data_IF_845561041460
#
_entry.id   IF_845561041460
#
_cell.length_a   1.000
_cell.length_b   1.000
_cell.length_c   1.000
_cell.angle_alpha   90.00
_cell.angle_beta   90.00
_cell.angle_gamma   90.00
#
_symmetry.space_group_name_H-M   'P 1'
#
loop_
_entity.id
_entity.type
_entity.pdbx_description
1 polymer ?
#
# COMPACT_ATOMS: atom_id res chain seq x y z
N UNK A 1 3.23 -35.28 -60.00
CA UNK A 1 3.99 -35.65 -59.55
C UNK A 1 4.79 -34.50 -59.29
N UNK A 2 4.79 -34.11 -58.17
CA UNK A 2 5.29 -32.36 -57.94
C UNK A 2 6.80 -32.84 -56.48
N UNK A 3 7.85 -32.97 -56.78
CA UNK A 3 8.95 -33.00 -56.21
C UNK A 3 9.13 -32.07 -54.80
N UNK A 4 8.94 -32.40 -53.52
CA UNK A 4 9.56 -31.14 -52.87
C UNK A 4 10.97 -31.22 -52.49
N UNK A 5 11.68 -30.41 -52.83
CA UNK A 5 13.10 -29.83 -52.71
C UNK A 5 12.81 -29.30 -51.30
N UNK A 6 13.23 -30.24 -50.12
CA UNK A 6 13.70 -29.62 -49.10
C UNK A 6 15.36 -28.89 -48.90
N UNK A 7 15.42 -27.72 -48.80
CA UNK A 7 16.36 -26.71 -48.64
C UNK A 7 16.83 -27.12 -47.51
N UNK A 8 17.61 -28.01 -46.98
CA UNK A 8 18.52 -28.30 -45.75
C UNK A 8 19.45 -27.72 -45.60
N UNK A 9 19.40 -26.47 -44.84
CA UNK A 9 20.40 -25.72 -44.52
C UNK A 9 21.55 -25.96 -43.73
N UNK A 10 22.65 -26.76 -43.96
CA UNK A 10 23.88 -27.25 -43.48
C UNK A 10 24.55 -26.07 -43.31
N UNK A 11 24.52 -25.78 -41.67
CA UNK A 11 24.85 -24.62 -40.84
C UNK A 11 26.00 -25.65 -40.02
N UNK A 12 26.75 -26.80 -40.10
CA UNK A 12 27.47 -27.18 -39.30
C UNK A 12 28.86 -27.23 -39.80
N UNK A 13 29.07 -26.30 -40.86
CA UNK A 13 31.02 -26.55 -41.28
C UNK A 13 31.06 -25.56 -40.87
N UNK A 14 30.41 -24.62 -40.33
CA UNK A 14 30.88 -22.74 -40.58
C UNK A 14 31.47 -22.83 -39.34
N UNK A 15 31.18 -23.55 -38.04
CA UNK A 15 31.87 -23.41 -36.81
C UNK A 15 33.06 -23.98 -36.46
N UNK A 16 34.27 -24.06 -37.33
CA UNK A 16 35.39 -24.86 -36.92
C UNK A 16 36.45 -23.40 -37.31
N UNK A 17 35.97 -22.47 -37.13
CA UNK A 17 37.09 -21.40 -37.22
C UNK A 17 37.21 -20.88 -35.63
N UNK A 18 38.68 -21.04 -35.03
CA UNK A 18 38.95 -20.61 -33.56
C UNK A 18 38.39 -18.98 -33.36
N UNK A 19 38.55 -17.96 -34.05
CA UNK A 19 37.77 -16.90 -33.91
C UNK A 19 36.92 -16.08 -34.17
N UNK A 20 36.22 -16.80 -34.60
CA UNK A 20 34.74 -16.45 -34.85
C UNK A 20 34.02 -16.83 -33.41
N UNK A 21 34.25 -18.48 -32.63
CA UNK A 21 33.89 -18.70 -31.78
C UNK A 21 33.39 -18.30 -30.37
N UNK A 22 34.91 -17.02 -30.50
CA UNK A 22 35.06 -16.59 -29.31
C UNK A 22 34.50 -15.15 -29.17
N UNK A 23 34.26 -14.69 -30.19
CA UNK A 23 33.72 -13.45 -30.67
C UNK A 23 32.15 -13.90 -30.44
N UNK A 24 31.18 -15.32 -30.66
CA UNK A 24 29.49 -15.44 -30.66
C UNK A 24 29.73 -15.56 -29.14
N UNK A 25 30.52 -16.48 -28.59
CA UNK A 25 30.92 -16.45 -27.15
C UNK A 25 30.89 -15.19 -26.20
N UNK A 26 31.81 -13.96 -26.49
CA UNK A 26 31.90 -13.03 -25.70
C UNK A 26 30.42 -12.32 -26.54
N UNK A 27 29.55 -12.37 -27.52
CA UNK A 27 28.53 -11.40 -27.13
C UNK A 27 27.46 -12.37 -26.96
N UNK A 28 27.24 -13.37 -26.45
CA UNK A 28 26.42 -14.07 -25.83
C UNK A 28 26.31 -14.01 -24.42
N UNK A 29 27.32 -13.88 -24.03
CA UNK A 29 28.00 -13.81 -22.31
C UNK A 29 27.38 -12.31 -22.14
N UNK A 30 27.76 -11.31 -22.95
CA UNK A 30 27.70 -9.86 -22.55
C UNK A 30 26.03 -9.85 -23.05
N UNK A 31 25.59 -10.43 -23.62
CA UNK A 31 23.70 -10.31 -23.06
C UNK A 31 22.94 -10.53 -22.23
N UNK A 32 23.65 -12.01 -21.99
CA UNK A 32 23.26 -12.97 -20.79
C UNK A 32 23.33 -11.82 -19.34
N UNK A 33 24.62 -11.41 -19.60
CA UNK A 33 25.12 -10.45 -18.25
C UNK A 33 24.28 -9.28 -18.21
N UNK A 34 23.47 -8.73 -19.48
CA UNK A 34 22.76 -7.49 -19.41
C UNK A 34 21.27 -8.14 -18.90
N UNK A 35 21.05 -9.37 -19.56
CA UNK A 35 19.37 -9.89 -19.07
C UNK A 35 19.20 -10.43 -17.48
N UNK A 36 20.49 -11.08 -16.32
CA UNK A 36 21.02 -11.09 -15.44
C UNK A 36 20.64 -9.84 -14.80
N UNK A 37 21.64 -8.95 -15.44
CA UNK A 37 21.89 -7.24 -14.61
C UNK A 37 19.60 -6.92 -14.46
N UNK A 38 19.65 -6.85 -15.87
CA UNK A 38 18.29 -6.59 -15.79
C UNK A 38 17.32 -6.75 -14.72
N UNK A 39 17.18 -8.32 -14.87
CA UNK A 39 16.56 -9.26 -13.59
C UNK A 39 16.83 -8.65 -12.31
N UNK A 40 18.01 -9.12 -11.84
CA UNK A 40 18.21 -8.46 -10.64
C UNK A 40 18.21 -6.88 -10.33
N UNK A 41 18.07 -6.38 -11.20
CA UNK A 41 17.33 -4.91 -10.95
C UNK A 41 16.08 -4.62 -10.95
N UNK A 42 15.38 -5.21 -11.56
CA UNK A 42 13.93 -5.25 -11.68
C UNK A 42 13.59 -5.94 -10.31
N UNK A 43 14.51 -7.11 -9.95
CA UNK A 43 13.91 -7.74 -8.06
C UNK A 43 14.30 -6.45 -7.08
N UNK A 44 15.04 -5.70 -7.19
CA UNK A 44 15.66 -5.00 -6.61
C UNK A 44 14.25 -3.56 -6.17
N UNK A 45 13.92 -2.85 -7.30
CA UNK A 45 13.44 -2.06 -7.45
C UNK A 45 12.04 -2.25 -6.80
N UNK A 46 11.46 -3.73 -7.48
CA UNK A 46 10.11 -4.40 -6.45
C UNK A 46 9.86 -4.23 -5.17
N UNK A 47 11.28 -4.44 -4.52
CA UNK A 47 11.26 -4.83 -3.08
C UNK A 47 11.23 -2.98 -2.69
N UNK A 48 12.05 -2.78 -3.19
CA UNK A 48 11.90 -1.13 -3.28
C UNK A 48 10.81 -0.30 -3.05
N UNK A 49 9.76 -0.58 -4.04
CA UNK A 49 8.69 -0.04 -4.45
C UNK A 49 7.61 -0.56 -2.86
N UNK A 50 7.56 -1.70 -2.93
CA UNK A 50 6.66 -2.36 -1.65
C UNK A 50 7.05 -1.97 -0.28
N UNK A 51 8.48 -1.88 0.25
CA UNK A 51 9.25 -0.91 1.00
C UNK A 51 8.66 0.65 1.59
N UNK A 52 8.89 1.21 0.36
CA UNK A 52 8.26 2.63 0.39
C UNK A 52 7.09 3.09 0.12
N UNK A 53 5.90 1.73 0.03
CA UNK A 53 4.53 2.18 -0.16
C UNK A 53 4.16 1.67 1.39
N UNK A 54 5.03 0.52 2.34
CA UNK A 54 4.87 0.19 3.86
C UNK A 54 5.09 1.46 4.31
N UNK A 55 6.30 1.92 4.57
CA UNK A 55 6.71 3.52 4.91
C UNK A 55 6.02 4.19 4.73
N UNK A 56 4.94 4.33 3.81
CA UNK A 56 4.17 5.46 3.52
C UNK A 56 3.15 5.31 4.42
N UNK A 57 2.30 4.01 4.25
CA UNK A 57 1.30 3.77 5.04
C UNK A 57 1.59 4.06 6.47
N UNK A 58 2.54 3.40 7.03
CA UNK A 58 3.15 3.60 8.65
C UNK A 58 3.17 5.26 8.88
N UNK A 59 3.76 6.04 7.76
CA UNK A 59 3.83 7.33 7.91
C UNK A 59 2.15 8.09 8.78
N UNK A 60 1.15 7.25 7.48
CA UNK A 60 0.05 7.99 7.05
C UNK A 60 -1.03 7.41 8.76
N UNK A 61 -0.59 6.06 8.93
CA UNK A 61 -1.57 5.62 10.53
C UNK A 61 -0.81 6.76 11.59
N UNK A 62 0.48 7.26 11.34
CA UNK A 62 1.26 7.91 12.77
C UNK A 62 0.10 9.15 12.84
N UNK A 63 0.78 9.83 11.61
CA UNK A 63 -0.13 11.29 11.37
C UNK A 63 -1.64 11.24 11.72
N UNK A 64 -2.00 10.47 11.37
CA UNK A 64 -3.45 10.12 11.13
C UNK A 64 -3.61 9.89 12.82
N UNK A 65 -3.08 9.23 13.65
CA UNK A 65 -3.68 8.21 14.88
C UNK A 65 -3.00 9.73 15.92
N UNK A 66 -2.22 10.59 15.84
CA UNK A 66 -1.49 11.66 16.47
C UNK A 66 -2.77 12.85 16.12
N UNK A 67 -3.59 13.03 14.94
CA UNK A 67 -4.19 13.98 14.70
C UNK A 67 -5.72 13.89 15.41
N UNK A 68 -6.42 12.42 15.34
CA UNK A 68 -7.06 11.79 15.75
C UNK A 68 -6.79 11.94 18.20
N UNK A 69 -5.42 11.44 18.21
CA UNK A 69 -5.70 11.77 19.38
C UNK A 69 -5.25 12.89 19.88
N UNK A 70 -5.05 14.27 19.59
CA UNK A 70 -5.58 15.38 19.49
C UNK A 70 -6.67 16.00 19.78
N UNK A 71 -7.44 15.93 18.41
CA UNK A 71 -8.71 16.21 18.26
C UNK A 71 -9.80 15.61 19.42
N UNK A 72 -9.47 14.11 19.79
CA UNK A 72 -10.15 13.69 21.10
C UNK A 72 -9.78 14.08 22.25
N UNK A 73 -9.29 14.47 22.64
CA UNK A 73 -7.67 15.27 23.61
C UNK A 73 -8.85 16.61 23.99
N UNK A 74 -8.87 17.36 22.87
CA UNK A 74 -9.53 18.98 23.11
C UNK A 74 -10.98 18.99 23.39
N UNK A 75 -11.53 17.78 23.15
CA UNK A 75 -13.16 17.45 23.22
C UNK A 75 -12.72 17.08 24.98
N UNK A 76 -12.09 15.89 25.54
CA UNK A 76 -12.52 15.66 26.80
C UNK A 76 -11.70 17.26 27.96
N UNK A 77 -11.07 18.16 27.46
CA UNK A 77 -10.68 19.44 27.75
C UNK A 77 -12.21 19.92 28.11
N UNK A 78 -13.10 20.25 27.14
CA UNK A 78 -14.14 20.82 27.08
C UNK A 78 -15.12 19.97 27.71
N UNK A 79 -15.06 18.69 28.21
CA UNK A 79 -16.15 18.15 29.24
C UNK A 79 -15.61 18.28 30.41
N UNK A 80 -14.26 17.87 30.80
CA UNK A 80 -13.50 18.49 32.20
C UNK A 80 -13.91 19.36 32.47
N UNK A 81 -13.52 20.71 31.57
CA UNK A 81 -14.24 22.16 31.78
C UNK A 81 -15.75 21.99 32.59
N UNK A 82 -16.68 21.17 31.90
CA UNK A 82 -18.07 21.54 31.77
C UNK A 82 -18.29 20.32 33.10
N UNK A 83 -17.67 19.82 33.54
CA UNK A 83 -17.82 18.85 34.93
C UNK A 83 -17.38 19.79 36.03
N UNK A 84 -16.30 20.50 35.76
CA UNK A 84 -15.47 21.50 36.70
C UNK A 84 -16.67 22.98 36.75
N UNK A 85 -17.29 23.08 35.68
CA UNK A 85 -18.04 24.12 36.02
C UNK A 85 -19.50 23.73 36.79
N UNK A 86 -19.65 22.56 36.98
CA UNK A 86 -20.89 22.15 37.49
C UNK A 86 -20.83 22.02 39.10
N UNK A 87 -19.12 20.98 39.04
CA UNK A 87 -18.95 21.42 40.73
C UNK A 87 -18.51 22.88 41.32
N UNK A 88 -18.61 24.00 40.91
CA UNK A 88 -18.00 24.86 41.09
C UNK A 88 -19.67 25.50 41.02
N UNK A 89 -20.85 25.25 40.63
CA UNK A 89 -22.03 25.84 40.32
C UNK A 89 -22.43 25.15 41.48
N UNK A 90 -22.10 23.90 42.09
CA UNK A 90 -22.63 23.33 43.61
C UNK A 90 -23.75 21.92 43.19
N UNK A 91 -23.61 22.00 41.90
CA UNK A 91 -24.49 20.81 41.04
C UNK A 91 -23.74 19.31 42.00
N UNK A 92 -24.54 18.78 42.70
CA UNK A 92 -24.29 17.84 43.44
C UNK A 92 -25.20 16.64 43.42
N UNK A 93 -26.79 16.96 43.41
CA UNK A 93 -27.87 16.01 43.28
C UNK A 93 -28.71 15.99 42.16
N UNK A 94 -29.20 14.84 41.81
CA UNK A 94 -29.59 14.70 40.51
C UNK A 94 -30.89 15.44 39.58
N UNK A 95 -31.59 15.96 40.75
CA UNK A 95 -32.51 17.03 40.58
C UNK A 95 -32.05 18.44 40.25
N UNK A 96 -30.79 18.12 40.87
CA UNK A 96 -30.45 19.73 40.85
C UNK A 96 -29.57 19.75 39.62
N UNK A 97 -28.79 18.92 38.75
CA UNK A 97 -28.13 18.75 37.89
C UNK A 97 -29.29 18.42 36.64
N UNK A 98 -30.34 18.25 36.91
CA UNK A 98 -31.48 18.23 35.66
C UNK A 98 -31.68 19.40 35.68
N UNK A 99 -32.22 20.14 36.77
CA UNK A 99 -32.83 21.25 36.20
C UNK A 99 -31.99 22.50 36.14
N UNK A 100 -30.83 22.56 36.37
CA UNK A 100 -29.85 23.55 35.86
C UNK A 100 -29.02 22.98 34.70
N UNK A 101 -28.57 21.78 34.55
CA UNK A 101 -28.44 21.39 33.07
C UNK A 101 -29.49 21.62 31.64
N UNK A 102 -30.72 21.83 32.29
CA UNK A 102 -31.88 22.34 31.10
C UNK A 102 -31.83 23.72 31.22
N UNK A 103 -31.44 24.66 31.25
CA UNK A 103 -31.35 25.57 31.20
C UNK A 103 -30.75 26.24 29.84
N UNK A 104 -31.54 27.43 29.26
CA UNK A 104 -31.04 28.18 27.93
C UNK A 104 -29.70 28.64 28.12
N UNK A 105 -29.40 28.63 29.15
CA UNK A 105 -27.73 29.45 29.66
C UNK A 105 -26.92 28.60 28.81
N UNK A 106 -26.97 26.91 29.80
CA UNK A 106 -26.60 26.12 29.50
C UNK A 106 -26.25 25.75 27.82
N UNK A 107 -27.26 25.98 27.24
CA UNK A 107 -27.29 25.39 25.62
C UNK A 107 -26.99 26.63 24.95
N UNK A 108 -26.86 28.21 25.39
CA UNK A 108 -25.87 28.62 24.62
C UNK A 108 -24.24 28.65 25.12
N UNK A 109 -23.68 28.09 26.37
CA UNK A 109 -22.60 27.68 27.19
C UNK A 109 -22.25 26.66 25.70
N UNK A 110 -23.09 25.36 25.45
CA UNK A 110 -22.41 24.53 25.01
C UNK A 110 -22.35 24.62 23.58
N UNK A 111 -22.99 25.77 22.93
CA UNK A 111 -23.14 26.08 21.58
C UNK A 111 -21.55 26.65 21.66
N UNK A 112 -21.40 27.81 22.51
CA UNK A 112 -20.03 28.83 22.33
C UNK A 112 -18.89 27.67 22.09
N UNK A 113 -18.98 26.72 23.09
CA UNK A 113 -17.78 25.67 23.78
C UNK A 113 -17.54 24.97 22.24
N UNK A 114 -18.56 24.63 21.64
CA UNK A 114 -18.82 24.00 20.28
C UNK A 114 -17.91 24.87 18.94
N UNK A 115 -18.33 26.06 18.50
CA UNK A 115 -17.67 27.03 17.84
C UNK A 115 -16.29 26.87 17.89
N UNK A 116 -15.98 26.97 19.20
CA UNK A 116 -14.30 26.88 19.05
C UNK A 116 -13.63 25.77 18.15
N UNK A 117 -14.51 24.41 17.74
CA UNK A 117 -14.08 22.88 17.93
C UNK A 117 -14.77 22.45 16.41
N UNK A 118 -14.23 23.47 14.93
CA UNK A 118 -14.96 23.28 13.99
C UNK A 118 -15.14 22.25 13.44
N UNK A 119 -14.60 20.78 14.04
CA UNK A 119 -14.92 19.49 13.82
C UNK A 119 -15.62 18.74 14.51
N UNK A 120 -16.37 19.19 15.42
CA UNK A 120 -17.02 18.54 16.78
C UNK A 120 -18.59 18.88 16.19
N UNK A 121 -19.51 17.76 16.03
CA UNK A 121 -21.03 17.33 16.50
C UNK A 121 -21.32 17.73 17.77
N UNK A 122 -22.54 18.09 17.76
CA UNK A 122 -22.70 19.04 18.91
C UNK A 122 -22.71 18.15 20.12
N UNK A 123 -22.89 18.58 21.44
CA UNK A 123 -22.74 18.25 22.68
C UNK A 123 -24.14 18.20 23.32
N UNK A 124 -24.02 16.90 23.79
CA UNK A 124 -25.37 16.09 24.49
C UNK A 124 -25.44 16.02 25.80
N UNK A 125 -26.30 16.39 26.51
CA UNK A 125 -26.34 16.13 28.00
C UNK A 125 -27.67 15.35 28.33
N UNK A 126 -26.95 14.48 29.19
CA UNK A 126 -28.47 13.52 29.15
C UNK A 126 -28.71 13.19 30.85
N UNK A 127 -29.65 13.44 31.59
CA UNK A 127 -30.16 13.17 32.97
C UNK A 127 -29.96 11.48 33.14
N UNK A 128 -29.82 11.41 34.89
CA UNK A 128 -29.89 9.99 35.47
C UNK A 128 -30.49 9.02 34.68
N UNK A 129 -31.77 9.04 34.14
CA UNK A 129 -33.00 8.66 33.44
C UNK A 129 -32.80 8.51 31.94
N UNK A 130 -31.70 8.86 31.48
CA UNK A 130 -30.88 8.82 30.21
C UNK A 130 -32.23 9.84 29.39
N UNK A 131 -32.37 10.63 29.75
CA UNK A 131 -33.45 11.50 28.75
C UNK A 131 -32.08 12.85 28.11
N UNK A 132 -32.60 13.34 27.08
CA UNK A 132 -31.75 14.59 26.41
C UNK A 132 -32.30 16.06 27.18
N UNK A 133 -31.37 16.35 27.88
CA UNK A 133 -32.09 17.40 28.93
C UNK A 133 -31.60 18.50 28.59
N UNK A 134 -30.46 18.85 27.30
CA UNK A 134 -29.46 20.18 26.92
C UNK A 134 -28.58 19.29 25.92
N UNK A 135 -29.24 19.97 24.78
CA UNK A 135 -28.01 19.54 23.41
C UNK A 135 -27.33 21.12 22.68
N UNK A 136 -25.92 21.26 22.32
CA UNK A 136 -25.75 22.50 21.84
C UNK A 136 -26.23 23.04 20.37
N UNK A 137 -26.44 21.54 19.58
CA UNK A 137 -27.33 21.95 18.37
C UNK A 137 -28.69 22.46 18.20
N UNK A 138 -29.39 21.97 19.20
CA UNK A 138 -30.89 22.47 18.60
C UNK A 138 -31.06 22.83 20.64
N UNK A 139 -32.32 23.87 20.15
CA UNK A 139 -32.95 24.16 21.21
C UNK A 139 -34.46 24.20 21.14
N UNK A 140 -35.73 24.04 22.15
CA UNK A 140 -35.28 22.88 22.97
C UNK A 140 -34.93 21.58 22.43
N UNK A 141 -33.92 20.84 23.14
CA UNK A 141 -33.71 19.53 22.53
C UNK A 141 -34.40 18.38 22.10
N UNK A 142 -34.76 17.82 21.03
CA UNK A 142 -35.65 16.98 21.25
C UNK A 142 -36.10 16.04 22.07
N UNK A 143 -37.22 15.17 22.58
CA UNK A 143 -37.37 13.76 23.14
C UNK A 143 -36.49 12.59 23.17
N UNK A 144 -35.46 12.62 23.41
CA UNK A 144 -34.74 11.30 23.39
C UNK A 144 -34.38 11.18 24.39
N UNK A 145 -34.74 9.64 24.78
CA UNK A 145 -33.96 8.71 25.72
C UNK A 145 -32.89 7.74 25.38
N UNK A 146 -31.48 7.66 26.39
CA UNK A 146 -30.91 6.47 25.97
C UNK A 146 -30.06 5.77 26.93
N UNK A 147 -31.12 5.19 27.59
CA UNK A 147 -31.26 4.01 29.31
C UNK A 147 -30.82 2.88 28.56
N UNK A 148 -31.37 2.68 27.52
CA UNK A 148 -31.00 0.84 26.64
C UNK A 148 -29.95 1.04 26.22
N UNK A 149 -29.21 2.37 26.13
CA UNK A 149 -27.77 2.13 25.22
C UNK A 149 -27.17 1.57 26.01
N UNK A 150 -25.78 0.67 25.63
CA UNK A 150 -24.81 0.14 26.06
C UNK A 150 -23.55 1.10 27.08
N UNK A 151 -23.25 2.10 26.27
CA UNK A 151 -22.66 2.40 26.92
C UNK A 151 -23.48 3.51 28.52
N UNK A 152 -24.41 3.84 28.37
CA UNK A 152 -25.07 3.81 29.42
C UNK A 152 -25.39 3.04 30.33
N UNK A 153 -25.82 2.08 30.01
CA UNK A 153 -25.91 1.15 31.14
C UNK A 153 -24.67 0.77 31.84
N UNK A 154 -23.54 0.75 31.16
CA UNK A 154 -21.98 0.44 31.68
C UNK A 154 -21.78 1.81 32.85
N UNK A 155 -22.29 3.18 32.26
CA UNK A 155 -21.75 3.45 33.80
C UNK A 155 -22.66 3.65 34.47
N UNK A 156 -23.99 2.87 34.65
CA UNK A 156 -24.78 2.79 35.72
C UNK A 156 -24.67 1.53 36.51
N UNK A 157 -23.26 0.97 35.86
CA UNK A 157 -23.33 -0.75 36.68
C UNK A 157 -22.42 -0.56 37.59
N UNK A 158 -22.27 0.75 37.91
CA UNK A 158 -21.06 0.74 39.52
C UNK A 158 -20.08 2.04 39.81
N UNK A 159 -19.38 2.22 40.78
CA UNK A 159 -18.64 3.21 40.89
C UNK A 159 -17.14 2.68 40.24
N UNK A 160 -16.75 1.77 40.09
CA UNK A 160 -15.94 1.17 39.12
C UNK A 160 -15.83 1.10 37.41
N UNK A 161 -17.21 1.95 37.25
CA UNK A 161 -18.02 1.79 35.63
C UNK A 161 -16.60 2.51 35.06
N UNK A 162 -16.11 2.66 34.09
CA UNK A 162 -15.20 3.38 33.31
C UNK A 162 -15.49 5.10 32.78
N UNK A 163 -15.05 5.89 33.50
CA UNK A 163 -15.15 7.23 33.51
C UNK A 163 -15.93 7.69 31.92
N UNK A 164 -15.35 7.46 30.82
CA UNK A 164 -15.74 7.78 29.17
C UNK A 164 -15.45 5.86 28.62
N UNK A 165 -16.96 6.43 27.86
CA UNK A 165 -17.09 5.13 26.50
C UNK A 165 -17.23 5.31 25.29
N UNK A 166 -16.29 5.22 24.08
CA UNK A 166 -16.16 5.06 22.89
C UNK A 166 -17.20 3.89 22.30
N UNK A 167 -18.22 4.43 21.51
CA UNK A 167 -18.64 3.13 20.91
C UNK A 167 -19.34 3.64 19.77
N UNK A 168 -19.85 2.50 18.68
CA UNK A 168 -20.64 3.27 17.27
C UNK A 168 -22.00 2.77 18.49
N UNK A 169 -23.02 3.59 17.52
CA UNK A 169 -24.27 3.72 17.87
C UNK A 169 -25.38 3.75 16.76
N UNK A 170 -26.52 3.25 16.90
CA UNK A 170 -27.43 4.34 15.45
C UNK A 170 -28.08 5.16 16.44
N UNK A 171 -27.46 6.26 16.03
CA UNK A 171 -28.00 7.74 17.16
C UNK A 171 -29.68 8.01 16.51
N UNK A 172 -30.39 7.95 17.58
CA UNK A 172 -31.77 8.56 18.25
C UNK A 172 -31.82 9.64 17.19
N UNK A 173 -31.00 10.98 17.44
CA UNK A 173 -30.66 12.05 17.13
C UNK A 173 -30.95 12.39 15.67
N UNK A 174 -29.83 11.95 14.78
CA UNK A 174 -29.66 11.84 13.43
C UNK A 174 -29.99 10.82 12.33
N UNK A 175 -30.41 9.77 13.47
CA UNK A 175 -30.87 8.76 12.25
C UNK A 175 -29.92 7.55 11.52
N UNK A 176 -28.62 8.01 12.15
CA UNK A 176 -27.45 7.55 11.45
C UNK A 176 -26.74 6.99 12.42
N UNK A 177 -25.34 5.45 11.82
CA UNK A 177 -24.07 5.65 12.17
C UNK A 177 -23.39 6.55 12.90
N UNK A 178 -23.01 6.42 14.20
CA UNK A 178 -22.48 7.22 15.08
C UNK A 178 -21.39 6.90 16.37
N UNK A 179 -20.43 7.61 15.75
CA UNK A 179 -19.41 6.89 17.04
C UNK A 179 -19.66 7.89 18.15
N UNK A 180 -20.09 7.46 19.75
CA UNK A 180 -20.21 8.39 20.74
C UNK A 180 -19.35 7.84 21.49
N UNK A 181 -19.19 9.49 21.63
CA UNK A 181 -17.79 9.70 22.66
C UNK A 181 -18.64 10.12 24.07
N UNK A 182 -18.94 9.64 24.95
CA UNK A 182 -19.75 10.05 26.27
C UNK A 182 -18.89 9.60 27.67
N UNK A 183 -18.89 11.00 28.72
CA UNK A 183 -18.72 10.33 29.55
C UNK A 183 -19.53 10.36 30.59
N UNK A 184 -19.44 9.99 32.10
CA UNK A 184 -20.09 10.00 33.04
C UNK A 184 -20.06 11.19 33.59
N UNK A 185 -21.16 11.70 34.60
CA UNK A 185 -21.27 12.88 35.46
C UNK A 185 -21.06 12.04 36.69
N UNK A 186 -20.62 12.07 37.96
CA UNK A 186 -20.88 12.03 39.26
C UNK A 186 -20.91 13.30 39.86
N UNK A 187 -21.87 12.97 41.42
CA UNK A 187 -21.76 13.98 42.20
C UNK A 187 -20.15 13.80 43.55
N UNK A 188 -20.47 14.50 44.48
CA UNK A 188 -19.37 14.32 45.74
C UNK A 188 -19.17 13.24 46.13
N UNK A 189 -20.52 12.34 46.27
CA UNK A 189 -20.47 10.91 46.76
C UNK A 189 -20.29 9.83 45.91
N UNK A 190 -20.41 10.12 44.70
CA UNK A 190 -19.74 9.31 43.56
C UNK A 190 -21.15 9.03 42.65
N UNK A 191 -22.35 9.56 43.64
CA UNK A 191 -23.67 9.21 42.66
C UNK A 191 -23.87 9.45 40.76
N UNK A 192 -24.51 8.65 40.44
CA UNK A 192 -24.69 9.22 38.75
C UNK A 192 -25.55 9.63 38.58
N UNK A 193 -24.89 11.13 38.37
CA UNK A 193 -25.63 12.43 37.61
C UNK A 193 -26.37 12.45 36.13
N UNK A 194 -25.67 11.42 35.40
CA UNK A 194 -25.77 11.77 33.92
C UNK A 194 -24.55 11.74 32.69
N UNK A 195 -24.44 11.80 32.06
CA UNK A 195 -23.20 12.02 30.91
C UNK A 195 -23.25 13.00 30.39
N UNK A 196 -21.91 13.24 29.56
CA UNK A 196 -21.56 14.65 28.93
C UNK A 196 -21.09 13.44 27.17
N UNK A 197 -22.01 14.08 26.30
CA UNK A 197 -21.46 13.20 24.93
C UNK A 197 -21.30 13.96 23.94
N UNK A 198 -20.91 13.41 22.83
CA UNK A 198 -20.72 13.54 21.42
C UNK A 198 -21.57 12.49 20.72
N UNK A 199 -21.69 12.68 19.54
CA UNK A 199 -21.93 11.80 18.04
C UNK A 199 -21.25 12.35 17.41
N UNK A 200 -20.21 11.89 16.77
CA UNK A 200 -19.38 11.92 15.27
C UNK A 200 -20.33 10.97 14.56
N UNK A 201 -20.20 11.53 13.22
CA UNK A 201 -20.71 10.80 11.96
C UNK A 201 -19.67 10.47 11.38
N UNK A 202 -19.72 9.22 10.89
CA UNK A 202 -18.79 8.52 10.15
C UNK A 202 -18.23 9.45 9.11
N UNK A 203 -19.30 9.96 8.39
CA UNK A 203 -18.77 11.09 7.51
C UNK A 203 -18.04 11.80 7.76
N UNK A 204 -17.90 12.47 8.92
CA UNK A 204 -17.09 13.35 9.32
C UNK A 204 -15.00 13.36 9.38
N UNK A 205 -14.55 11.69 9.80
CA UNK A 205 -14.27 10.90 9.50
C UNK A 205 -13.10 11.24 8.77
N UNK A 206 -14.52 10.33 7.38
CA UNK A 206 -14.44 10.39 6.28
C UNK A 206 -13.71 11.47 5.18
N UNK A 207 -14.33 12.53 5.69
CA UNK A 207 -13.84 13.55 4.84
C UNK A 207 -12.64 13.85 5.03
N UNK A 208 -12.26 13.66 6.32
CA UNK A 208 -10.33 13.82 6.47
C UNK A 208 -9.90 12.74 6.06
N UNK A 209 -10.16 11.67 5.97
CA UNK A 209 -9.23 10.09 5.50
C UNK A 209 -9.36 10.49 3.87
N UNK A 210 -10.85 10.96 2.98
CA UNK A 210 -10.63 11.57 1.82
C UNK A 210 -9.53 12.46 1.42
N UNK A 211 -9.41 13.00 2.09
CA UNK A 211 -7.81 14.29 1.98
C UNK A 211 -6.61 13.33 1.90
N UNK A 212 -6.30 12.59 2.93
CA UNK A 212 -5.50 11.72 2.99
C UNK A 212 -4.89 10.64 1.91
N UNK A 213 -5.81 10.24 1.47
CA UNK A 213 -5.91 9.21 0.86
C UNK A 213 -4.97 9.42 -0.32
N UNK A 214 -3.69 7.92 -0.16
CA UNK A 214 -2.78 8.26 -1.17
C UNK A 214 -2.97 7.44 -2.68
N UNK A 215 -3.91 7.05 -3.06
CA UNK A 215 -3.90 5.98 -4.21
C UNK A 215 -5.08 5.70 -4.68
N UNK A 216 -5.40 5.20 -5.74
CA UNK A 216 -6.54 4.29 -6.27
C UNK A 216 -6.55 3.20 -5.90
N UNK A 217 -7.33 2.53 -4.98
CA UNK A 217 -7.97 1.36 -4.38
C UNK A 217 -7.13 1.34 -2.81
N UNK A 218 -6.65 2.53 -2.39
CA UNK A 218 -6.31 2.87 -1.22
C UNK A 218 -7.41 2.80 0.12
N UNK A 219 -7.50 2.49 1.02
CA UNK A 219 -8.72 2.04 2.04
C UNK A 219 -8.05 3.22 3.41
N UNK A 220 -8.63 3.44 4.30
CA UNK A 220 -8.03 4.04 5.59
C UNK A 220 -9.82 3.76 6.14
N UNK A 221 -9.38 3.29 7.76
CA UNK A 221 -10.25 3.13 8.50
C UNK A 221 -10.00 3.24 10.06
N UNK A 222 -11.00 3.51 10.69
CA UNK A 222 -11.13 3.38 12.28
C UNK A 222 -11.93 2.16 12.89
N UNK A 223 -11.11 1.96 13.68
CA UNK A 223 -11.89 0.82 14.26
C UNK A 223 -11.71 1.01 16.14
N UNK A 224 -12.67 0.50 16.81
CA UNK A 224 -12.54 0.75 18.43
C UNK A 224 -11.67 -0.56 18.60
N UNK A 225 -10.65 -0.61 19.44
CA UNK A 225 -9.51 -1.69 19.89
C UNK A 225 -10.47 -3.43 20.06
N UNK A 226 -11.59 -3.26 20.10
CA UNK A 226 -11.93 -4.63 20.29
C UNK A 226 -12.25 -4.88 18.69
N UNK A 227 -11.71 -4.43 17.38
CA UNK A 227 -11.80 -4.57 16.40
C UNK A 227 -13.22 -4.25 15.72
N UNK A 228 -14.31 -3.39 16.05
CA UNK A 228 -15.72 -2.87 16.00
C UNK A 228 -15.26 -1.54 14.65
N UNK A 229 -15.71 -1.29 13.19
CA UNK A 229 -15.73 -0.40 12.40
C UNK A 229 -16.18 0.84 12.70
N UNK A 230 -15.60 1.98 12.98
CA UNK A 230 -16.10 3.15 13.57
C UNK A 230 -16.29 3.90 11.95
N UNK A 231 -15.41 4.06 11.54
CA UNK A 231 -15.58 4.93 10.14
C UNK A 231 -14.58 4.26 8.91
N UNK A 232 -14.58 4.67 7.73
CA UNK A 232 -14.32 3.63 6.86
C UNK A 232 -14.12 4.99 5.43
N UNK A 233 -13.11 5.08 4.66
CA UNK A 233 -12.93 5.29 3.25
C UNK A 233 -12.37 4.63 2.46
N UNK A 234 -13.21 4.42 1.11
CA UNK A 234 -14.01 4.64 0.60
C UNK A 234 -15.26 4.18 1.79
N UNK A 235 -16.61 4.71 1.66
CA UNK A 235 -17.76 4.26 2.24
C UNK A 235 -17.95 3.22 2.65
N UNK A 236 -18.65 2.48 3.30
CA UNK A 236 -19.46 1.14 3.07
C UNK A 236 -19.65 0.84 4.25
N UNK A 237 -21.67 1.31 4.45
CA UNK A 237 -22.61 1.70 5.41
C UNK A 237 -22.67 0.56 6.61
N UNK A 238 -23.07 -0.56 5.51
CA UNK A 238 -23.12 -2.40 5.80
C UNK A 238 -21.69 -2.55 6.99
N UNK A 239 -20.75 -2.15 6.41
CA UNK A 239 -19.52 -2.59 7.68
C UNK A 239 -19.60 -2.07 8.88
N UNK A 240 -20.25 -0.80 8.78
CA UNK A 240 -20.12 -0.11 10.20
C UNK A 240 -20.41 -0.92 11.49
N UNK A 241 -19.70 -0.72 12.50
CA UNK A 241 -20.30 -1.02 13.33
C UNK A 241 -19.96 -3.03 13.72
N UNK A 242 -19.65 -3.48 12.61
CA UNK A 242 -18.91 -5.20 11.97
C UNK A 242 -17.88 -4.81 12.87
N UNK A 243 -17.41 -6.23 14.06
CA UNK A 243 -16.20 -6.72 14.55
C UNK A 243 -15.69 -7.33 13.62
N UNK A 244 -14.31 -6.69 13.19
CA UNK A 244 -13.07 -7.36 12.40
C UNK A 244 -12.06 -8.27 13.31
N UNK A 245 -12.23 -8.12 14.36
CA UNK A 245 -11.44 -9.08 15.08
C UNK A 245 -11.42 -10.65 15.21
N UNK A 246 -12.66 -10.93 14.47
CA UNK A 246 -13.40 -12.51 14.76
C UNK A 246 -12.79 -13.03 13.78
N UNK A 247 -12.10 -12.01 12.58
CA UNK A 247 -12.09 -12.39 11.28
C UNK A 247 -10.41 -13.74 11.38
N UNK A 248 -10.10 -14.34 9.83
CA UNK A 248 -8.76 -14.74 9.80
C UNK A 248 -7.49 -14.25 10.92
N UNK A 249 -6.66 -15.32 11.17
CA UNK A 249 -5.37 -14.92 12.48
C UNK A 249 -4.77 -13.61 11.43
N UNK A 250 -4.80 -13.96 10.52
CA UNK A 250 -3.81 -12.73 9.99
C UNK A 250 -4.06 -11.18 9.87
N UNK A 251 -5.39 -10.96 9.70
CA UNK A 251 -6.67 -10.00 10.04
C UNK A 251 -6.32 -9.73 11.72
N UNK A 252 -6.44 -10.68 12.69
CA UNK A 252 -6.23 -10.31 14.23
C UNK A 252 -5.38 -9.74 14.42
N UNK A 253 -4.09 -10.37 14.31
CA UNK A 253 -2.98 -9.60 14.33
C UNK A 253 -2.86 -8.19 13.83
N UNK A 254 -3.32 -7.46 13.05
CA UNK A 254 -3.95 -5.81 12.64
C UNK A 254 -4.11 -5.39 14.47
N UNK A 255 -5.05 -6.23 15.10
CA UNK A 255 -5.99 -5.77 16.06
C UNK A 255 -4.71 -5.90 17.53
N UNK A 256 -4.26 -6.68 17.72
CA UNK A 256 -3.25 -7.43 18.93
C UNK A 256 -1.96 -6.57 19.46
N UNK A 257 -1.29 -5.88 18.04
CA UNK A 257 -0.19 -5.33 18.30
C UNK A 257 -0.96 -3.32 18.19
N UNK A 258 0.13 -2.51 18.55
CA UNK A 258 -0.07 -1.17 18.99
C UNK A 258 0.19 -0.70 17.76
N UNK A 259 0.73 -1.31 17.11
CA UNK A 259 1.88 -1.14 15.88
C UNK A 259 2.07 -2.15 14.85
N UNK A 260 1.46 -2.38 13.69
CA UNK A 260 1.92 -3.41 12.73
C UNK A 260 1.65 -2.80 11.36
N UNK A 261 2.18 -3.43 10.87
CA UNK A 261 2.54 -3.55 9.18
C UNK A 261 3.07 -5.03 8.87
N UNK A 262 1.54 -4.97 7.66
CA UNK A 262 1.36 -6.74 7.28
C UNK A 262 0.89 -6.71 5.67
N UNK A 263 1.82 -7.96 5.06
CA UNK A 263 0.56 -8.29 3.34
C UNK A 263 0.15 -9.32 3.78
N UNK A 264 -1.10 -8.95 3.72
CA UNK A 264 -2.59 -10.09 3.40
C UNK A 264 -3.46 -9.79 2.45
N UNK A 265 -4.02 -10.78 2.06
CA UNK A 265 -5.36 -10.76 1.15
C UNK A 265 -6.15 -10.62 2.09
N UNK A 266 -7.14 -9.61 1.42
CA UNK A 266 -8.19 -8.73 2.29
C UNK A 266 -9.36 -9.32 1.50
N UNK A 267 -10.44 -9.86 3.23
CA UNK A 267 -11.31 -10.97 3.19
C UNK A 267 -12.66 -9.97 2.14
N UNK A 268 -12.61 -8.67 1.97
CA UNK A 268 -13.47 -8.08 1.55
C UNK A 268 -13.59 -7.56 0.15
N UNK A 269 -12.48 -7.47 -0.74
CA UNK A 269 -12.54 -7.85 -2.02
C UNK A 269 -11.63 -8.85 -2.72
N UNK A 270 -10.83 -9.94 -1.64
CA UNK A 270 -10.00 -10.70 -2.24
C UNK A 270 -9.14 -10.03 -2.92
N UNK A 271 -8.48 -9.22 -2.94
CA UNK A 271 -7.20 -8.32 -2.85
C UNK A 271 -5.74 -8.65 -2.46
N UNK A 272 -4.73 -8.84 -2.68
CA UNK A 272 -3.58 -8.53 -2.01
C UNK A 272 -2.94 -7.24 -1.34
N UNK A 273 -3.13 -6.76 -0.31
CA UNK A 273 -3.05 -5.26 0.32
C UNK A 273 -1.72 -5.68 1.01
N UNK A 274 -1.07 -4.45 1.20
CA UNK A 274 -0.28 -3.38 2.37
C UNK A 274 -1.10 -3.03 2.86
N UNK A 275 -0.99 -3.53 4.64
CA UNK A 275 -1.43 -2.91 5.39
C UNK A 275 -0.82 -2.38 6.48
N UNK A 276 -1.23 -1.25 7.22
CA UNK A 276 -0.56 -0.43 8.35
C UNK A 276 -1.83 -0.51 9.39
N UNK A 277 -1.05 -0.20 10.76
CA UNK A 277 -1.92 -0.05 11.53
C UNK A 277 -1.41 0.76 12.56
N UNK A 278 -1.81 1.66 13.54
CA UNK A 278 -1.66 2.04 14.46
C UNK A 278 -2.91 2.72 15.74
N UNK A 279 -2.39 2.11 16.94
CA UNK A 279 -3.19 2.74 17.53
C UNK A 279 -3.24 4.15 18.24
N UNK A 280 -4.34 4.79 18.94
CA UNK A 280 -3.88 5.86 19.17
C UNK A 280 -3.62 5.93 20.78
N UNK A 281 -2.83 6.72 21.22
CA UNK A 281 -2.02 6.60 22.94
C UNK A 281 -3.23 6.72 23.64
N UNK A 282 -3.83 7.65 23.62
CA UNK A 282 -5.31 7.78 24.68
C UNK A 282 -5.98 7.32 24.73
N UNK A 283 -6.78 7.02 23.48
CA UNK A 283 -7.76 6.16 23.65
C UNK A 283 -7.97 5.10 23.22
N UNK A 284 -9.07 4.16 23.22
CA UNK A 284 -9.03 2.69 22.71
C UNK A 284 -9.40 2.94 21.45
N UNK A 285 -8.89 3.43 20.48
CA UNK A 285 -9.46 3.23 19.03
C UNK A 285 -7.83 2.84 18.32
N UNK A 286 -8.03 2.43 16.55
CA UNK A 286 -7.03 2.31 15.83
C UNK A 286 -7.24 2.30 14.77
N UNK A 287 -6.36 3.15 14.07
CA UNK A 287 -6.43 3.78 12.95
C UNK A 287 -5.78 2.44 11.91
N UNK A 288 -6.50 1.92 10.51
CA UNK A 288 -5.60 0.93 9.65
C UNK A 288 -5.61 1.85 7.92
N UNK A 289 -4.78 1.63 7.79
CA UNK A 289 -4.77 2.21 6.09
C UNK A 289 -4.07 1.09 5.25
N UNK A 290 -4.79 0.93 4.32
CA UNK A 290 -4.29 0.04 3.39
C UNK A 290 -4.35 0.08 1.41
N UNK A 291 -3.17 -0.18 1.23
CA UNK A 291 -3.09 -0.52 -0.35
C UNK A 291 -2.98 -1.70 -0.87
N UNK A 292 -3.46 -1.94 -2.67
CA UNK A 292 -3.71 -3.22 -3.18
C UNK A 292 -1.80 -3.13 -3.75
N UNK A 293 -1.53 -4.41 -3.62
CA UNK A 293 0.04 -4.18 -3.99
C UNK A 293 -0.35 -4.26 -5.56
N UNK A 294 -1.13 -4.20 -6.20
CA UNK A 294 -0.72 -3.34 -7.76
C UNK A 294 -0.75 -2.53 -7.65
N UNK A 295 -1.43 -1.25 -6.82
CA UNK A 295 -1.42 -0.21 -6.76
C UNK A 295 -0.05 0.39 -6.33
N UNK A 296 0.20 -0.59 -4.99
CA UNK A 296 1.76 -0.18 -4.95
C UNK A 296 3.00 -0.61 -5.87
N UNK A 297 2.84 -1.03 -6.77
CA UNK A 297 3.76 -1.26 -8.26
C UNK A 297 3.34 -0.93 -9.05
N UNK A 298 2.18 -0.32 -9.05
CA UNK A 298 1.91 0.87 -10.53
C UNK A 298 3.14 1.53 -10.97
N UNK A 299 4.56 2.08 -10.34
CA UNK A 299 5.35 2.98 -10.44
C UNK A 299 6.66 1.99 -11.27
N UNK A 300 6.37 0.63 -10.21
CA UNK A 300 7.40 0.02 -10.59
C UNK A 300 7.37 -0.63 -11.69
N UNK A 301 6.24 -0.81 -11.83
CA UNK A 301 5.69 -1.61 -14.01
C UNK A 301 5.89 -0.43 -14.65
N UNK A 302 6.14 0.72 -14.70
CA UNK A 302 6.52 1.74 -15.37
C UNK A 302 8.26 2.02 -15.67
N UNK A 303 8.60 2.18 -14.06
CA UNK A 303 10.42 1.92 -14.90
C UNK A 303 11.00 0.58 -15.18
N UNK A 304 10.49 -0.50 -14.68
CA UNK A 304 10.44 -2.24 -15.74
C UNK A 304 10.11 -2.14 -17.15
N UNK A 305 9.00 -1.22 -17.30
CA UNK A 305 8.72 -1.37 -18.89
C UNK A 305 9.99 -0.50 -19.81
N UNK A 306 10.14 0.66 -19.08
CA UNK A 306 11.70 1.17 -19.74
C UNK A 306 12.72 0.30 -19.59
N UNK A 307 13.35 -0.45 -18.77
CA UNK A 307 14.48 -1.16 -18.40
C UNK A 307 14.10 -1.95 -19.20
N UNK A 308 13.41 -2.84 -19.32
CA UNK A 308 13.17 -4.28 -20.37
C UNK A 308 13.18 -3.34 -21.74
N UNK A 309 12.59 -1.96 -21.77
CA UNK A 309 13.15 -1.39 -23.35
C UNK A 309 14.40 -1.36 -23.92
N UNK A 310 15.19 -0.70 -23.24
CA UNK A 310 16.34 -0.45 -22.90
C UNK A 310 17.42 -1.42 -23.17
N UNK A 311 17.46 -2.38 -22.27
CA UNK A 311 18.18 -3.93 -22.55
C UNK A 311 17.79 -4.70 -23.21
N UNK A 312 16.68 -4.46 -23.84
CA UNK A 312 16.10 -5.48 -25.08
C UNK A 312 16.74 -4.65 -26.42
N UNK A 313 16.66 -3.45 -26.60
CA UNK A 313 17.16 -2.60 -27.58
C UNK A 313 18.45 -2.57 -27.65
N UNK A 314 19.39 -2.84 -26.69
CA UNK A 314 20.97 -2.76 -26.49
C UNK A 314 21.15 -4.42 -26.78
N UNK A 315 20.60 -5.36 -26.57
CA UNK A 315 20.71 -6.72 -26.74
C UNK A 315 20.73 -7.34 -28.43
N UNK A 316 19.43 -6.35 -28.68
CA UNK A 316 19.22 -6.07 -30.27
C UNK A 316 20.65 -5.73 -31.20
N UNK A 317 20.69 -4.03 -30.58
CA UNK A 317 22.21 -3.45 -31.20
C UNK A 317 23.70 -4.43 -31.32
N UNK A 318 23.96 -4.89 -29.71
CA UNK A 318 24.98 -6.31 -29.89
C UNK A 318 24.82 -7.43 -30.93
N UNK A 319 23.91 -7.82 -30.99
CA UNK A 319 23.22 -8.74 -31.52
C UNK A 319 23.46 -8.31 -33.07
N UNK A 320 22.96 -7.28 -33.59
CA UNK A 320 22.78 -6.99 -34.99
C UNK A 320 23.78 -6.52 -35.39
N UNK A 321 25.52 -6.25 -34.45
CA UNK A 321 26.75 -5.66 -34.72
C UNK A 321 27.46 -6.78 -35.00
N UNK A 322 27.12 -8.23 -34.16
CA UNK A 322 27.94 -9.16 -33.78
C UNK A 322 27.32 -9.89 -35.54
N UNK A 323 26.36 -9.57 -35.79
CA UNK A 323 26.01 -10.10 -36.82
C UNK A 323 27.03 -9.81 -38.08
N UNK A 324 26.65 -8.43 -38.21
CA UNK A 324 27.42 -7.76 -39.39
C UNK A 324 29.06 -8.09 -39.16
N UNK A 325 29.92 -7.89 -38.23
CA UNK A 325 30.98 -8.79 -37.77
C UNK A 325 31.11 -9.80 -38.42
N UNK A 326 30.32 -10.71 -38.30
CA UNK A 326 31.05 -12.11 -38.59
C UNK A 326 30.45 -12.52 -40.09
N UNK A 327 29.85 -12.15 -40.66
CA UNK A 327 29.32 -11.75 -42.28
C UNK A 327 30.41 -11.19 -42.98
N UNK A 328 30.72 -9.94 -42.91
CA UNK A 328 32.07 -9.63 -42.88
C UNK A 328 33.25 -10.55 -43.04
N UNK A 329 33.30 -10.81 -41.77
CA UNK A 329 34.22 -11.83 -41.64
C UNK A 329 34.71 -13.13 -42.27
N UNK A 330 33.41 -13.74 -42.41
CA UNK A 330 33.03 -14.85 -43.44
C UNK A 330 33.39 -14.77 -44.97
N UNK A 331 33.17 -13.43 -45.19
CA UNK A 331 33.12 -12.72 -46.96
C UNK A 331 34.75 -12.94 -46.91
N UNK A 332 35.38 -12.20 -46.32
CA UNK A 332 36.57 -11.92 -46.16
C UNK A 332 37.78 -13.55 -46.17
N UNK A 333 37.30 -14.68 -45.28
CA UNK A 333 37.73 -15.40 -45.30
C UNK A 333 37.44 -16.53 -47.09
N UNK A 334 36.33 -16.50 -47.69
CA UNK A 334 35.66 -16.85 -48.51
C UNK A 334 36.39 -16.34 -49.96
N UNK A 335 36.80 -14.89 -49.72
CA UNK A 335 37.76 -14.03 -50.65
C UNK A 335 39.09 -14.72 -50.64
N UNK A 336 39.64 -14.67 -49.46
CA UNK A 336 40.77 -15.12 -49.21
C UNK A 336 41.13 -16.50 -50.18
N UNK A 337 40.24 -17.48 -49.35
CA UNK A 337 40.81 -18.61 -49.93
C UNK A 337 40.38 -19.08 -51.44
N UNK A 338 39.33 -18.17 -52.06
CA UNK A 338 38.94 -18.82 -53.30
C UNK A 338 40.60 -17.42 -54.12
N UNK A 339 41.24 -16.53 -53.99
CA UNK A 339 42.21 -16.19 -54.14
C UNK A 339 43.18 -17.19 -53.74
N UNK A 340 43.92 -17.85 -52.88
CA UNK A 340 44.57 -19.03 -53.17
C UNK A 340 44.20 -20.42 -53.76
N UNK A 341 43.10 -20.46 -54.05
CA UNK A 341 42.64 -21.36 -55.09
C UNK A 341 42.97 -21.29 -56.23
N UNK A 342 42.51 -20.26 -56.80
CA UNK A 342 43.42 -19.57 -57.66
C UNK A 342 44.60 -19.46 -58.15
N UNK A 343 45.39 -18.63 -57.89
CA UNK A 343 46.83 -18.69 -57.28
C UNK A 343 47.54 -20.12 -57.34
N UNK A 344 47.20 -21.10 -56.33
CA UNK A 344 47.50 -22.51 -57.04
C UNK A 344 47.12 -23.17 -58.06
N UNK A 345 45.88 -23.52 -58.62
CA UNK A 345 45.17 -23.75 -59.67
C UNK A 345 45.96 -23.06 -61.11
N UNK A 346 46.51 -21.31 -60.70
CA UNK A 346 47.88 -21.29 -61.86
C UNK A 346 49.01 -21.63 -61.93
N UNK A 347 49.61 -22.04 -60.86
CA UNK A 347 50.95 -22.58 -60.71
C UNK A 347 50.75 -24.01 -60.91
N UNK A 348 49.60 -24.75 -60.64
CA UNK A 348 49.58 -25.93 -61.15
C UNK A 348 49.52 -26.00 -62.47
N UNK A 349 48.63 -25.12 -63.37
CA UNK A 349 48.91 -25.08 -64.65
C UNK A 349 49.80 -24.36 -65.67
N UNK A 350 51.25 -23.33 -64.82
CA UNK A 350 52.04 -23.25 -65.40
C UNK A 350 53.24 -24.76 -65.27
N UNK A 351 53.01 -25.05 -64.27
CA UNK A 351 53.84 -25.85 -63.93
C UNK A 351 54.06 -27.56 -64.87
N UNK A 352 52.31 -27.72 -64.71
CA UNK A 352 51.98 -28.78 -65.98
C UNK A 352 52.22 -28.69 -67.38
N UNK A 353 52.29 -27.36 -68.04
CA UNK A 353 52.38 -26.85 -69.63
C UNK A 353 53.97 -26.28 -69.36
N UNK A 354 55.02 -26.60 -68.41
CA UNK A 354 56.13 -26.68 -68.69
C UNK A 354 56.75 -27.75 -69.82
N UNK A 355 57.41 -27.44 -71.20
CA UNK A 355 57.71 -28.13 -72.06
C UNK A 355 58.75 -29.08 -71.13
N UNK A 356 59.49 -28.67 -70.34
CA UNK A 356 60.82 -28.89 -69.34
C UNK A 356 60.46 -29.68 -68.39
N UNK A 357 60.87 -31.09 -68.16
CA UNK A 357 60.40 -32.09 -67.10
C UNK A 357 61.44 -31.19 -65.83
N UNK A 358 60.47 -30.29 -64.91
CA UNK A 358 60.93 -30.22 -63.42
C UNK A 358 60.72 -30.71 -62.23
N UNK A 359 61.91 -30.67 -61.87
CA UNK A 359 61.49 -32.06 -60.61
C UNK A 359 62.05 -31.66 -59.37
N UNK A 360 61.33 -30.96 -58.52
CA UNK A 360 61.47 -29.88 -57.14
C UNK A 360 61.50 -31.07 -55.87
N UNK A 361 62.55 -31.33 -55.24
CA UNK A 361 63.14 -31.76 -53.68
C UNK A 361 62.99 -30.88 -52.60
N UNK A 362 62.69 -31.61 -51.63
CA UNK A 362 62.69 -31.01 -50.37
C UNK A 362 63.79 -30.68 -49.72
N UNK A 363 64.08 -30.01 -48.68
CA UNK A 363 65.91 -30.24 -47.80
C UNK A 363 66.19 -31.81 -47.33
N UNK A 364 64.88 -33.21 -47.06
CA UNK A 364 65.40 -34.04 -46.84
C UNK A 364 65.31 -35.09 -48.41
N UNK A 365 65.55 -34.55 -49.46
CA UNK A 365 65.63 -35.47 -51.08
C UNK A 365 64.59 -36.09 -51.29
N UNK A 366 63.16 -35.69 -50.64
CA UNK A 366 61.95 -36.48 -51.12
C UNK A 366 61.30 -35.68 -52.70
N UNK A 367 61.31 -36.13 -53.41
CA UNK A 367 60.45 -35.10 -54.90
C UNK A 367 59.02 -34.65 -54.23
N UNK A 368 59.07 -32.97 -54.11
CA UNK A 368 57.80 -32.34 -53.79
C UNK A 368 56.78 -32.26 -55.18
N UNK A 369 57.69 -31.89 -56.08
CA UNK A 369 56.92 -32.03 -57.74
C UNK A 369 57.60 -32.70 -58.99
N UNK A 370 56.41 -32.75 -59.43
CA UNK A 370 56.91 -33.74 -60.92
C UNK A 370 55.92 -33.29 -61.62
N UNK A 371 56.58 -32.46 -63.04
CA UNK A 371 55.63 -32.44 -63.75
C UNK A 371 55.72 -33.12 -64.82
#
# INVERSE_FOLDING_TARGET
MASNGTISFRMTSLFRGGPIRWLILGGALLIAAIAIGATVMAGNFRERALRNSERQLENTVLLLARHFDQQLEDFQVVQKDLIVFMRAGGISTVENYKRRMSGLDIHLMLKSKIEALSYVGGINVFDAEGNLINASATWPPPPVNVADRPYFKTFKSGPQSPDMVIEPVYSRITGAWTTVIARKVTGPKGEFLGTIGRGIEPANFEKFFATVALAPGATIAMHHRDGTLLARYPHMAELIGNNFRTGPAAQRQVFEQPRSTSRLTSPLDGQDRLISSRALTNFPLLIVASTTTTAALADWREQIAMLVAVAGLSAMAIAALLFLIVRKLVQQHRASKRRLSLEKQRLDTAVNNMTQGLLLFDTRQQLVICN
#
